data_IF_430919340259
#
_entry.id   IF_430919340259
#
_cell.length_a   1.000
_cell.length_b   1.000
_cell.length_c   1.000
_cell.angle_alpha   90.00
_cell.angle_beta   90.00
_cell.angle_gamma   90.00
#
_symmetry.space_group_name_H-M   'P 1'
#
loop_
_entity.id
_entity.type
_entity.pdbx_description
1 polymer ?
#
# COMPACT_ATOMS: atom_id res chain seq x y z
N UNK A 1 32.08 -12.62 2.34
CA UNK A 1 31.50 -13.10 1.46
C UNK A 1 29.90 -12.56 1.92
N UNK A 2 29.00 -11.51 1.76
CA UNK A 2 27.97 -11.59 2.50
C UNK A 2 27.19 -12.76 1.98
N UNK A 3 26.76 -13.84 3.11
CA UNK A 3 25.79 -15.02 2.52
C UNK A 3 24.59 -14.43 1.94
N UNK A 4 24.36 -14.89 0.65
CA UNK A 4 23.11 -14.42 0.34
C UNK A 4 22.16 -14.68 0.60
N UNK A 5 20.89 -13.61 1.11
CA UNK A 5 19.78 -14.28 2.04
C UNK A 5 19.22 -15.15 1.60
N UNK A 6 18.33 -16.17 2.45
CA UNK A 6 17.90 -17.43 2.16
C UNK A 6 16.71 -17.24 0.58
N UNK A 7 16.02 -18.60 0.36
CA UNK A 7 14.98 -18.38 -1.04
C UNK A 7 13.51 -18.34 0.25
N UNK A 8 13.78 -19.17 1.18
CA UNK A 8 12.71 -18.83 2.14
C UNK A 8 12.99 -18.72 3.59
N UNK A 9 12.10 -18.22 4.52
CA UNK A 9 12.85 -18.10 6.30
C UNK A 9 11.42 -18.89 7.04
N UNK A 10 11.90 -19.52 8.02
CA UNK A 10 11.27 -19.83 8.98
C UNK A 10 10.89 -18.83 9.75
N UNK A 11 9.69 -18.77 10.26
CA UNK A 11 9.24 -17.42 11.19
C UNK A 11 8.37 -18.38 11.87
N UNK A 12 8.53 -17.89 13.20
CA UNK A 12 8.07 -18.39 14.56
C UNK A 12 7.28 -16.76 15.17
N UNK A 13 5.77 -16.91 15.20
CA UNK A 13 5.36 -15.69 16.42
C UNK A 13 4.60 -16.09 17.35
N UNK A 14 5.16 -15.12 17.99
CA UNK A 14 4.67 -15.75 19.96
C UNK A 14 3.52 -14.61 20.06
N UNK A 15 3.12 -15.05 21.41
CA UNK A 15 2.11 -14.18 22.05
C UNK A 15 2.76 -14.31 23.70
N UNK A 16 3.17 -14.27 24.20
CA UNK A 16 4.03 -14.79 25.41
C UNK A 16 4.75 -15.91 24.89
N UNK A 17 4.08 -16.73 25.98
CA UNK A 17 5.00 -17.98 26.05
C UNK A 17 4.22 -18.58 24.88
N UNK A 18 3.40 -18.30 24.40
CA UNK A 18 2.54 -19.08 22.98
C UNK A 18 3.16 -19.07 22.14
N UNK A 19 3.31 -19.84 21.32
CA UNK A 19 3.54 -19.73 19.78
C UNK A 19 1.90 -19.68 19.12
N UNK A 20 1.52 -19.07 18.43
CA UNK A 20 0.84 -18.77 17.51
C UNK A 20 0.34 -19.14 16.07
N UNK A 21 1.92 -18.99 15.57
CA UNK A 21 2.45 -19.62 14.53
C UNK A 21 3.65 -19.32 14.16
N UNK A 22 3.84 -20.98 13.42
CA UNK A 22 5.56 -21.56 13.12
C UNK A 22 5.13 -21.66 11.53
N UNK A 23 6.00 -21.10 10.71
CA UNK A 23 5.52 -21.06 9.31
C UNK A 23 6.61 -21.06 8.42
N UNK A 24 7.06 -21.21 7.29
CA UNK A 24 7.91 -20.66 6.40
C UNK A 24 6.86 -19.74 5.27
N UNK A 25 8.05 -18.55 5.22
CA UNK A 25 7.78 -17.06 4.30
C UNK A 25 8.52 -17.16 3.34
N UNK A 26 7.96 -17.34 1.98
CA UNK A 26 9.44 -17.11 0.53
C UNK A 26 9.48 -15.48 0.32
N UNK A 27 10.69 -15.80 -0.04
CA UNK A 27 11.39 -14.03 -0.49
C UNK A 27 10.58 -13.45 -1.79
N UNK A 28 10.06 -12.61 -1.60
CA UNK A 28 9.41 -11.94 -2.44
C UNK A 28 10.59 -10.59 -3.25
N UNK A 29 10.93 -10.66 -4.67
CA UNK A 29 11.89 -10.29 -5.77
C UNK A 29 11.28 -9.68 -7.04
N UNK A 30 10.05 -9.96 -6.95
CA UNK A 30 9.66 -9.45 -8.53
C UNK A 30 9.13 -8.07 -9.05
N UNK A 31 10.47 -7.24 -9.37
CA UNK A 31 10.53 -6.11 -9.81
C UNK A 31 10.41 -4.76 -8.90
N UNK A 32 11.29 -5.42 -7.86
CA UNK A 32 11.53 -4.69 -6.98
C UNK A 32 13.22 -4.88 -6.54
N UNK A 33 13.75 -3.31 -5.93
CA UNK A 33 14.96 -3.68 -5.23
C UNK A 33 15.51 -4.30 -4.15
N UNK A 34 14.72 -3.83 -3.23
CA UNK A 34 14.91 -4.72 -2.27
C UNK A 34 14.10 -5.47 -1.84
N UNK A 35 14.31 -7.47 -1.66
CA UNK A 35 13.46 -7.89 -1.38
C UNK A 35 12.98 -7.93 0.25
N UNK A 36 11.78 -9.04 0.50
CA UNK A 36 11.35 -8.91 1.53
C UNK A 36 10.72 -10.29 1.77
N UNK A 37 10.12 -10.52 3.41
CA UNK A 37 9.55 -11.76 3.41
C UNK A 37 8.09 -11.50 4.15
N UNK A 38 7.06 -11.57 3.13
CA UNK A 38 5.68 -11.10 3.24
C UNK A 38 5.31 -12.38 5.02
N UNK A 39 4.93 -11.84 5.82
CA UNK A 39 3.96 -12.44 6.95
C UNK A 39 2.93 -12.41 6.70
N UNK A 40 2.12 -12.77 6.14
CA UNK A 40 0.61 -12.99 6.31
C UNK A 40 -0.19 -13.69 6.76
N UNK A 41 -0.74 -13.22 8.30
CA UNK A 41 -1.67 -14.07 8.77
C UNK A 41 -3.32 -13.40 9.50
N UNK A 42 -4.15 -13.60 9.91
CA UNK A 42 -4.94 -13.65 10.95
C UNK A 42 -4.97 -13.60 12.27
N UNK A 43 -5.59 -12.34 12.99
CA UNK A 43 -5.06 -12.76 14.63
C UNK A 43 -6.53 -12.60 15.28
N UNK A 44 -6.58 -14.14 16.06
CA UNK A 44 -7.62 -13.97 16.95
C UNK A 44 -8.27 -13.18 18.14
N UNK A 45 -6.86 -12.39 18.48
CA UNK A 45 -7.28 -11.03 19.32
C UNK A 45 -6.36 -9.68 19.82
N UNK A 46 -6.14 -8.75 19.94
CA UNK A 46 -5.21 -7.55 19.80
C UNK A 46 -4.48 -8.19 20.97
N UNK A 47 -3.22 -7.70 21.12
CA UNK A 47 -1.61 -7.47 22.05
C UNK A 47 -0.86 -7.50 21.61
N UNK A 48 0.47 -7.77 22.44
CA UNK A 48 1.91 -7.89 21.94
C UNK A 48 2.03 -9.12 21.51
N UNK A 49 3.12 -8.83 20.62
CA UNK A 49 3.32 -10.21 19.81
C UNK A 49 4.68 -10.33 19.26
N UNK A 50 5.57 -11.20 19.12
CA UNK A 50 6.88 -11.29 18.63
C UNK A 50 7.44 -12.11 17.73
N UNK A 51 7.91 -11.83 16.51
CA UNK A 51 8.55 -12.58 15.46
C UNK A 51 9.27 -12.89 15.47
N UNK A 52 9.76 -14.07 15.50
CA UNK A 52 11.13 -14.19 15.67
C UNK A 52 11.49 -15.78 14.66
N UNK A 53 12.98 -15.58 14.26
CA UNK A 53 13.48 -16.04 13.03
C UNK A 53 14.05 -17.33 13.91
N UNK A 54 13.37 -18.28 13.75
CA UNK A 54 14.33 -19.68 14.73
C UNK A 54 15.96 -20.47 13.87
N UNK A 55 15.72 -20.45 12.82
CA UNK A 55 17.04 -20.69 11.96
C UNK A 55 18.20 -19.62 12.37
N UNK A 56 18.08 -18.51 12.35
CA UNK A 56 19.07 -17.52 12.44
C UNK A 56 19.05 -16.67 13.58
N UNK A 57 19.39 -17.48 14.65
CA UNK A 57 19.29 -16.53 16.10
C UNK A 57 20.03 -15.62 16.82
N UNK A 58 21.04 -15.16 15.03
CA UNK A 58 21.44 -13.40 15.71
C UNK A 58 20.80 -12.73 15.40
N UNK A 59 19.41 -13.03 14.76
CA UNK A 59 18.88 -12.06 14.48
C UNK A 59 17.87 -11.38 15.63
N UNK A 60 17.76 -10.68 15.96
CA UNK A 60 17.11 -9.72 17.57
C UNK A 60 15.46 -10.23 16.75
N UNK A 61 14.71 -10.85 17.76
CA UNK A 61 13.29 -10.78 17.80
C UNK A 61 12.39 -9.60 17.56
N UNK A 62 11.39 -9.09 16.79
CA UNK A 62 10.91 -8.00 16.09
C UNK A 62 9.37 -7.79 17.35
N UNK A 63 9.27 -7.36 18.36
CA UNK A 63 7.95 -7.26 19.10
C UNK A 63 7.18 -6.06 17.74
N UNK A 64 6.23 -6.57 17.82
CA UNK A 64 5.03 -5.43 17.47
C UNK A 64 3.94 -5.28 17.99
N UNK A 65 2.91 -4.73 18.01
CA UNK A 65 1.67 -4.49 18.35
C UNK A 65 0.40 -5.26 17.54
N UNK A 66 -0.59 -5.55 17.69
CA UNK A 66 -1.92 -5.89 17.13
C UNK A 66 -3.09 -4.67 17.43
N UNK A 67 -3.39 -4.09 16.97
CA UNK A 67 -4.24 -3.17 17.51
C UNK A 67 -5.34 -3.50 17.59
N UNK A 68 -6.60 -3.17 18.41
CA UNK A 68 -8.23 -3.28 18.19
C UNK A 68 -8.61 -3.09 16.68
N UNK A 69 -9.45 -3.74 16.02
CA UNK A 69 -10.05 -2.95 14.65
C UNK A 69 -10.93 -1.32 14.90
N UNK A 70 -11.14 -1.26 16.14
CA UNK A 70 -12.17 -0.36 16.93
C UNK A 70 -11.43 0.89 16.59
N UNK A 71 -9.77 0.74 17.22
CA UNK A 71 -8.55 1.70 16.98
C UNK A 71 -8.12 1.93 15.91
N UNK A 72 -8.27 1.59 14.92
CA UNK A 72 -8.32 1.26 13.44
C UNK A 72 -8.36 1.93 12.70
N UNK A 73 -8.21 3.50 12.02
CA UNK A 73 -8.72 4.26 11.99
C UNK A 73 -8.28 4.09 9.90
N UNK A 74 -7.21 3.64 9.63
CA UNK A 74 -7.30 3.13 8.23
C UNK A 74 -8.43 2.31 7.49
N UNK A 75 -9.07 2.27 6.16
CA UNK A 75 -9.29 1.06 6.05
C UNK A 75 -8.72 -0.17 5.77
N UNK A 76 -9.45 -1.13 6.30
CA UNK A 76 -9.77 -2.73 6.29
C UNK A 76 -9.80 -3.49 5.21
N UNK A 77 -9.66 -4.80 4.71
CA UNK A 77 -10.24 -5.56 3.93
C UNK A 77 -11.80 -5.99 5.02
N UNK A 78 -12.69 -5.90 3.68
CA UNK A 78 -14.11 -5.90 3.77
C UNK A 78 -15.17 -4.58 4.17
N UNK A 79 -14.03 -3.52 4.37
CA UNK A 79 -14.87 -2.44 4.44
C UNK A 79 -14.87 -1.02 3.06
N UNK A 80 -15.94 -0.86 3.42
CA UNK A 80 -16.16 0.16 1.56
C UNK A 80 -15.00 0.85 1.95
N UNK A 81 -14.70 1.33 0.49
CA UNK A 81 -13.21 2.31 0.19
C UNK A 81 -13.94 3.42 0.03
N UNK A 82 -13.53 4.54 1.20
CA UNK A 82 -13.84 5.67 1.30
C UNK A 82 -13.95 6.48 0.15
N UNK A 83 -15.23 7.36 -0.23
CA UNK A 83 -15.23 8.36 -1.51
C UNK A 83 -14.26 9.57 -1.11
N UNK A 84 -13.74 10.08 -1.72
CA UNK A 84 -12.82 11.91 -1.45
C UNK A 84 -12.72 11.85 -3.28
N UNK A 85 -12.86 13.64 -3.34
CA UNK A 85 -12.23 13.77 -4.52
C UNK A 85 -10.35 13.88 -4.90
N UNK A 86 -10.22 12.98 -5.45
CA UNK A 86 -8.86 13.11 -6.63
C UNK A 86 -8.62 13.43 -7.68
N UNK A 87 -8.03 14.34 -7.82
CA UNK A 87 -7.39 15.20 -9.06
C UNK A 87 -7.34 14.24 -10.81
N UNK A 88 -7.90 14.78 -11.72
CA UNK A 88 -8.17 14.95 -12.78
C UNK A 88 -7.17 15.36 -13.87
N UNK A 89 -7.04 14.86 -14.91
CA UNK A 89 -6.52 15.69 -16.06
C UNK A 89 -6.99 16.99 -16.21
N UNK A 90 -8.29 16.95 -16.24
CA UNK A 90 -9.76 17.85 -16.61
C UNK A 90 -10.05 18.99 -15.61
N UNK A 91 -9.49 18.12 -14.65
CA UNK A 91 -9.59 18.87 -13.02
C UNK A 91 -8.99 18.79 -11.90
N UNK A 92 -7.99 19.70 -11.80
CA UNK A 92 -6.93 19.13 -10.85
C UNK A 92 -7.09 19.68 -9.34
N UNK A 93 -8.22 20.03 -9.13
CA UNK A 93 -9.17 19.95 -7.32
C UNK A 93 -8.46 21.07 -6.90
N UNK A 94 -7.28 21.66 -7.34
CA UNK A 94 -6.47 22.21 -6.43
C UNK A 94 -5.21 21.48 -5.35
N UNK A 95 -4.76 20.36 -6.62
CA UNK A 95 -3.72 19.13 -6.31
C UNK A 95 -2.83 20.20 -7.11
N UNK A 96 -1.14 20.33 -7.12
CA UNK A 96 -0.18 20.88 -7.67
C UNK A 96 1.01 20.12 -7.45
N UNK A 97 1.49 19.53 -8.24
CA UNK A 97 1.15 19.17 -9.68
C UNK A 97 0.00 17.92 -9.27
N UNK A 98 -0.65 17.27 -10.24
CA UNK A 98 -1.65 16.39 -10.02
C UNK A 98 -0.92 14.74 -9.89
N UNK A 99 -0.07 14.97 -10.27
CA UNK A 99 1.52 13.77 -10.71
C UNK A 99 3.24 14.44 -10.49
N UNK A 100 3.55 13.92 -9.38
CA UNK A 100 4.72 13.97 -9.35
C UNK A 100 5.94 13.23 -10.23
N UNK A 101 5.16 11.88 -10.59
CA UNK A 101 6.04 11.35 -11.70
C UNK A 101 6.69 12.12 -12.81
N UNK A 102 7.72 11.85 -13.05
CA UNK A 102 8.79 12.18 -13.79
C UNK A 102 8.23 11.75 -14.88
N UNK A 103 7.59 10.88 -15.63
CA UNK A 103 7.09 10.43 -16.85
C UNK A 103 5.53 10.49 -16.88
N UNK A 104 4.32 10.77 -18.04
CA UNK A 104 2.99 10.79 -17.94
C UNK A 104 2.37 9.31 -17.34
N UNK A 105 1.46 9.47 -16.41
CA UNK A 105 0.93 8.74 -15.28
C UNK A 105 -0.56 8.77 -16.13
N UNK A 106 -1.01 7.48 -16.37
CA UNK A 106 -2.52 6.99 -16.90
C UNK A 106 -3.69 7.01 -15.95
N UNK A 107 -3.04 7.22 -14.71
CA UNK A 107 -4.29 7.10 -13.58
C UNK A 107 -5.13 8.34 -12.93
N UNK A 108 -5.27 9.55 -13.92
CA UNK A 108 -5.54 11.25 -13.90
C UNK A 108 -7.18 10.70 -14.63
N UNK A 109 -7.36 9.85 -15.20
CA UNK A 109 -8.77 10.09 -16.39
C UNK A 109 -10.08 10.20 -15.36
N UNK A 110 -10.23 9.78 -14.35
CA UNK A 110 -11.14 9.92 -12.89
C UNK A 110 -11.20 9.63 -11.95
N UNK A 111 -12.58 10.87 -11.45
CA UNK A 111 -12.08 11.14 -10.09
C UNK A 111 -12.68 9.95 -9.34
N UNK A 112 -12.58 9.68 -8.16
CA UNK A 112 -12.42 8.50 -6.83
C UNK A 112 -13.81 8.81 -6.51
N UNK A 113 -14.33 9.96 -6.13
CA UNK A 113 -16.26 9.64 -6.41
C UNK A 113 -17.01 8.70 -7.58
N UNK A 114 -16.69 9.43 -8.47
CA UNK A 114 -17.04 9.00 -9.65
C UNK A 114 -17.04 7.32 -10.06
N UNK A 115 -15.85 6.86 -9.43
CA UNK A 115 -15.25 5.46 -9.46
C UNK A 115 -15.68 4.54 -8.26
N UNK A 116 -16.04 4.98 -7.56
CA UNK A 116 -17.10 4.55 -6.30
C UNK A 116 -18.53 4.62 -6.32
N UNK A 117 -18.54 5.49 -6.97
CA UNK A 117 -20.31 5.19 -7.99
C UNK A 117 -21.21 4.51 -9.10
N UNK A 118 -19.69 4.15 -9.62
CA UNK A 118 -19.75 3.54 -11.15
C UNK A 118 -19.75 1.84 -10.38
N UNK A 119 -20.24 1.03 -11.57
CA UNK A 119 -19.91 -0.57 -11.65
C UNK A 119 -19.05 -1.38 -11.64
N UNK A 120 -17.65 -0.85 -11.38
CA UNK A 120 -16.78 -0.88 -12.02
C UNK A 120 -16.07 -1.46 -10.56
N UNK A 121 -14.75 -2.53 -10.59
CA UNK A 121 -13.74 -2.24 -9.25
C UNK A 121 -12.59 -1.50 -9.04
N UNK A 122 -12.75 -0.60 -8.57
CA UNK A 122 -11.72 0.72 -8.02
C UNK A 122 -10.41 0.04 -7.45
N UNK A 123 -9.55 0.64 -8.35
CA UNK A 123 -7.78 0.36 -7.66
C UNK A 123 -7.33 2.00 -7.42
N UNK A 124 -7.02 2.19 -6.07
CA UNK A 124 -6.45 3.61 -5.85
C UNK A 124 -5.02 2.86 -5.18
N UNK A 125 -4.11 3.82 -5.40
CA UNK A 125 -2.96 4.34 -4.97
C UNK A 125 -2.74 5.50 -4.56
N UNK A 126 -2.42 5.72 -3.43
CA UNK A 126 -1.69 7.27 -2.76
C UNK A 126 -0.01 7.06 -2.85
N UNK A 127 0.72 7.51 -3.32
CA UNK A 127 2.46 7.83 -3.29
C UNK A 127 2.40 8.81 -4.02
N UNK A 128 3.67 9.57 -3.31
CA UNK A 128 4.39 10.57 -4.18
C UNK A 128 5.80 10.64 -4.56
N UNK A 129 5.47 9.96 -5.86
CA UNK A 129 6.97 9.23 -6.39
C UNK A 129 8.30 10.24 -6.64
N UNK A 130 8.07 11.73 -6.82
CA UNK A 130 8.80 12.52 -6.66
C UNK A 130 9.55 13.27 -5.27
N UNK A 131 8.87 13.03 -4.08
CA UNK A 131 8.80 13.22 -2.99
C UNK A 131 9.57 12.25 -1.95
N UNK A 132 9.41 10.73 -2.26
CA UNK A 132 9.43 9.83 -1.37
C UNK A 132 10.85 9.58 -0.86
N UNK A 133 10.97 9.19 0.01
CA UNK A 133 12.23 9.53 0.90
C UNK A 133 13.01 8.03 0.99
N UNK A 134 12.16 6.99 0.39
CA UNK A 134 12.26 5.55 0.63
C UNK A 134 12.66 4.96 -1.07
N UNK A 135 12.72 5.83 -1.71
CA UNK A 135 13.34 5.08 -2.82
C UNK A 135 12.00 3.93 -3.41
N UNK A 136 10.99 3.72 -2.46
CA UNK A 136 9.98 2.31 -2.91
C UNK A 136 8.96 3.14 -3.78
N UNK A 137 8.51 4.68 -3.78
CA UNK A 137 7.58 4.84 -3.86
C UNK A 137 6.90 4.85 -5.52
N UNK A 138 8.46 5.17 -6.39
CA UNK A 138 8.53 5.54 -7.79
C UNK A 138 8.08 4.13 -8.20
N UNK A 139 9.00 3.49 -7.56
CA UNK A 139 8.83 1.66 -8.54
C UNK A 139 7.64 0.91 -8.12
N UNK A 140 6.39 1.50 -7.12
CA UNK A 140 5.49 1.04 -7.23
C UNK A 140 4.23 1.81 -7.93
N UNK A 141 3.94 2.84 -7.99
CA UNK A 141 3.50 3.48 -9.82
C UNK A 141 4.10 2.29 -10.97
N UNK A 142 5.22 2.60 -11.07
CA UNK A 142 5.79 1.59 -12.49
C UNK A 142 5.25 0.37 -12.52
N UNK A 143 5.18 -0.33 -11.14
CA UNK A 143 4.23 -1.81 -11.20
C UNK A 143 2.86 -1.64 -11.31
N UNK A 144 2.09 -0.92 -11.22
CA UNK A 144 0.86 -0.56 -11.35
C UNK A 144 0.74 -0.33 -12.81
N UNK A 145 1.26 0.59 -13.25
CA UNK A 145 1.40 0.90 -14.58
C UNK A 145 1.69 -0.66 -15.49
N UNK A 146 2.58 -1.24 -15.15
CA UNK A 146 3.04 -2.17 -15.99
C UNK A 146 1.73 -3.39 -15.92
N UNK A 147 1.07 -3.47 -14.70
CA UNK A 147 -0.10 -4.45 -14.44
C UNK A 147 -1.26 -3.97 -15.15
N UNK A 148 -1.82 -2.88 -15.12
CA UNK A 148 -3.06 -2.20 -14.89
C UNK A 148 -2.94 -1.04 -16.00
N UNK A 149 -2.14 -0.39 -16.79
CA UNK A 149 -2.47 0.59 -17.13
C UNK A 149 -2.96 0.63 -19.02
N UNK A 150 -2.94 -0.97 -19.27
CA UNK A 150 -3.84 -0.98 -20.12
C UNK A 150 -5.35 -1.73 -19.74
N UNK A 151 -5.46 -1.71 -18.62
CA UNK A 151 -6.93 -2.68 -18.23
C UNK A 151 -8.15 -1.58 -18.79
N UNK A 152 -9.02 -1.92 -19.28
CA UNK A 152 -10.29 -1.01 -19.25
C UNK A 152 -11.75 -1.37 -18.16
N UNK A 153 -11.49 -2.70 -17.82
CA UNK A 153 -12.47 -3.32 -16.24
C UNK A 153 -12.14 -3.07 -15.29
N UNK A 154 -11.00 -1.99 -14.81
CA UNK A 154 -10.93 -1.40 -13.69
C UNK A 154 -11.05 0.27 -13.55
N UNK A 155 -11.59 0.66 -12.57
CA UNK A 155 -11.19 2.36 -12.69
C UNK A 155 -9.73 2.32 -11.75
N UNK A 156 -8.29 2.90 -12.50
CA UNK A 156 -7.49 2.47 -11.74
C UNK A 156 -7.12 4.22 -11.58
N UNK A 157 -6.71 5.06 -10.03
CA UNK A 157 -6.68 6.27 -9.70
C UNK A 157 -5.15 6.24 -9.24
N UNK A 158 -4.20 7.10 -9.49
CA UNK A 158 -3.24 7.80 -8.68
C UNK A 158 -3.63 9.04 -7.71
N UNK A 159 -3.05 8.92 -6.80
CA UNK A 159 -3.49 10.32 -5.76
C UNK A 159 -2.21 10.57 -5.31
N UNK A 160 -1.73 11.56 -5.38
CA UNK A 160 -0.39 12.25 -4.38
C UNK A 160 -0.94 12.10 -2.95
N UNK A 161 0.27 12.58 -2.08
CA UNK A 161 -0.03 12.88 -0.71
C UNK A 161 -0.42 14.13 -0.48
N UNK A 162 0.44 15.32 -0.95
CA UNK A 162 0.19 16.12 -0.31
C UNK A 162 -0.81 17.27 -1.77
N UNK A 163 -0.65 18.47 -1.45
CA UNK A 163 -1.80 19.33 -2.10
C UNK A 163 -0.56 20.05 -2.83
N UNK A 164 0.30 20.54 -2.51
CA UNK A 164 1.71 21.31 -3.34
C UNK A 164 2.59 20.92 -2.45
N UNK A 165 3.21 20.10 -2.86
CA UNK A 165 4.80 19.47 -2.54
C UNK A 165 5.90 20.79 -2.33
N UNK A 166 5.64 22.02 -3.14
CA UNK A 166 6.78 23.03 -2.98
C UNK A 166 6.67 23.45 -1.63
N UNK A 167 5.43 23.37 -1.00
CA UNK A 167 6.06 23.79 0.60
C UNK A 167 6.76 24.03 1.40
N UNK A 168 7.55 22.10 0.97
CA UNK A 168 8.44 21.76 1.93
C UNK A 168 9.79 22.79 1.40
N UNK A 169 9.93 23.14 0.02
CA UNK A 169 11.21 24.04 -0.42
C UNK A 169 11.06 25.43 0.80
N UNK A 170 9.66 25.82 0.87
CA UNK A 170 9.93 27.11 1.79
C UNK A 170 9.54 26.86 3.50
N UNK A 171 9.66 25.30 3.78
CA UNK A 171 10.19 25.04 5.40
C UNK A 171 8.89 25.11 5.77
N UNK A 172 7.77 24.78 4.84
CA UNK A 172 6.49 24.74 5.57
C UNK A 172 6.09 23.51 5.61
N UNK A 173 4.90 22.30 6.15
CA UNK A 173 4.47 21.10 5.43
C UNK A 173 3.06 21.56 4.73
N UNK A 174 3.28 20.42 3.71
CA UNK A 174 2.05 20.48 2.57
C UNK A 174 0.78 20.21 3.50
N UNK A 175 -0.20 20.64 2.75
CA UNK A 175 -1.64 20.33 3.28
C UNK A 175 -1.66 18.41 2.77
N UNK A 176 -2.51 17.59 3.30
CA UNK A 176 -2.60 16.19 2.79
C UNK A 176 -3.65 16.93 1.97
N UNK A 177 -3.62 15.45 1.09
CA UNK A 177 -4.83 15.47 -0.37
C UNK A 177 -6.28 14.79 0.43
N UNK A 178 -7.22 15.43 -0.21
CA UNK A 178 -8.51 14.67 0.39
C UNK A 178 -8.12 12.81 0.24
N UNK A 179 -7.44 12.39 -0.45
CA UNK A 179 -8.06 10.99 -0.52
C UNK A 179 -6.85 10.78 0.97
N UNK A 180 -6.19 10.99 1.14
CA UNK A 180 -4.96 10.49 2.27
C UNK A 180 -6.10 10.71 3.70
N UNK A 181 -6.90 12.17 4.07
CA UNK A 181 -7.10 12.58 4.95
C UNK A 181 -8.48 11.21 5.17
N UNK A 182 -9.05 10.85 4.15
CA UNK A 182 -10.38 9.91 3.86
C UNK A 182 -10.06 8.76 4.29
N UNK A 183 -8.48 8.43 3.93
CA UNK A 183 -8.22 6.78 4.34
C UNK A 183 -7.15 7.07 5.55
N UNK A 184 -7.68 8.13 6.00
CA UNK A 184 -6.79 8.34 7.85
C UNK A 184 -4.87 7.72 7.32
N UNK A 185 -4.87 7.63 6.19
CA UNK A 185 -3.17 7.42 6.19
C UNK A 185 -2.04 8.08 6.63
N UNK A 186 -1.52 7.37 7.22
CA UNK A 186 -0.07 8.12 7.66
C UNK A 186 0.87 7.69 7.34
N UNK A 187 0.71 6.83 6.12
CA UNK A 187 2.28 6.43 5.78
C UNK A 187 2.36 6.27 4.06
N UNK A 188 3.06 5.99 2.94
CA UNK A 188 2.96 5.55 2.20
C UNK A 188 3.79 5.03 1.08
N UNK A 189 4.01 4.16 0.14
CA UNK A 189 3.01 3.95 -0.61
C UNK A 189 1.71 3.33 -0.20
N UNK A 190 0.25 3.31 -0.30
CA UNK A 190 -0.63 2.37 0.04
C UNK A 190 -1.42 1.83 -1.21
N UNK A 191 -1.73 0.72 -1.66
CA UNK A 191 -2.92 0.68 -2.89
C UNK A 191 -4.31 -0.01 -1.79
N UNK A 192 -5.26 0.47 -2.21
CA UNK A 192 -6.48 0.22 -2.21
C UNK A 192 -7.48 -1.05 -3.18
N UNK A 193 -7.66 -2.30 -3.54
CA UNK A 193 -8.11 -2.94 -4.19
C UNK A 193 -9.69 -3.13 -3.92
N UNK A 194 -10.80 -2.34 -4.44
CA UNK A 194 -12.09 -2.27 -4.20
C UNK A 194 -12.70 -3.17 -5.27
N UNK A 195 -13.97 -3.76 -4.96
CA UNK A 195 -14.77 -4.73 -5.88
C UNK A 195 -16.25 -3.85 -5.91
N UNK A 196 -16.65 -3.69 -7.21
CA UNK A 196 -17.66 -3.14 -7.96
C UNK A 196 -18.65 -2.94 -7.04
N UNK A 197 -18.25 -3.18 -5.63
CA UNK A 197 -19.66 -3.25 -4.62
C UNK A 197 -18.85 -2.24 -3.64
N UNK A 198 -17.72 -1.80 -3.91
CA UNK A 198 -16.87 -1.13 -2.79
C UNK A 198 -16.35 -1.22 -1.73
N UNK A 199 -16.30 -3.12 -1.72
CA UNK A 199 -15.58 -3.74 -0.84
C UNK A 199 -14.50 -3.61 -1.11
N UNK A 200 -13.28 -3.02 0.16
CA UNK A 200 -11.86 -3.79 -0.35
C UNK A 200 -11.74 -5.01 -0.27
N UNK A 201 -10.91 -5.46 -1.03
CA UNK A 201 -10.79 -6.80 -1.23
C UNK A 201 -9.15 -7.27 -0.98
N UNK A 202 -8.60 -6.08 -1.29
CA UNK A 202 -7.07 -6.43 -0.77
C UNK A 202 -6.39 -4.95 -0.39
N UNK A 203 -5.16 -4.86 0.02
CA UNK A 203 -4.65 -3.72 0.78
C UNK A 203 -3.06 -4.45 1.21
N UNK A 204 -2.02 -3.29 -0.07
CA UNK A 204 -0.72 -3.33 0.09
C UNK A 204 -0.03 -2.01 0.66
N UNK A 205 0.68 -2.36 1.98
CA UNK A 205 1.07 -0.81 2.13
C UNK A 205 3.08 -0.99 1.95
N UNK A 206 3.13 -0.15 1.99
CA UNK A 206 4.42 0.51 1.67
C UNK A 206 5.53 -0.17 0.70
N UNK A 207 5.73 -1.43 0.50
CA UNK A 207 6.16 -2.37 -0.02
C UNK A 207 5.42 -3.92 -0.62
N UNK A 208 5.42 -3.36 -1.62
CA UNK A 208 4.84 -5.07 -2.71
C UNK A 208 5.58 -5.30 -3.62
N UNK A 209 5.43 -6.63 -4.44
CA UNK A 209 6.44 -7.59 -5.64
C UNK A 209 5.27 -6.95 -6.58
N UNK A 210 5.68 -7.18 -8.13
CA UNK A 210 4.98 -7.52 -8.63
C UNK A 210 3.93 -8.83 -8.64
N UNK A 211 3.97 -9.86 -8.16
CA UNK A 211 3.41 -11.12 -8.21
C UNK A 211 2.41 -10.77 -6.92
N UNK A 212 2.64 -10.15 -5.89
CA UNK A 212 1.39 -9.50 -5.11
C UNK A 212 0.63 -8.55 -5.46
N UNK A 213 0.92 -7.67 -6.51
CA UNK A 213 0.40 -7.05 -6.79
C UNK A 213 -0.68 -7.17 -7.61
N UNK A 214 -0.25 -8.78 -8.40
CA UNK A 214 -1.27 -9.07 -9.81
C UNK A 214 -2.06 -9.77 -8.54
N UNK A 215 -1.91 -10.66 -7.81
CA UNK A 215 -2.54 -11.45 -6.39
C UNK A 215 -3.64 -10.24 -5.67
N UNK A 216 -3.70 -9.53 -5.80
CA UNK A 216 -4.40 -7.88 -5.25
C UNK A 216 -5.49 -7.51 -6.30
N UNK A 217 -4.97 -7.64 -7.27
CA UNK A 217 -5.67 -7.21 -8.59
C UNK A 217 -6.36 -8.35 -9.27
N UNK A 218 -6.29 -9.65 -9.24
CA UNK A 218 -7.08 -11.08 -9.26
C UNK A 218 -8.35 -11.01 -8.69
N UNK A 219 -8.38 -10.01 -6.93
CA UNK A 219 -9.36 -10.28 -6.49
C UNK A 219 -10.63 -9.59 -6.50
N UNK A 220 -10.94 -8.86 -8.17
CA UNK A 220 -11.52 -8.03 -8.26
C UNK A 220 -12.17 -8.26 -9.61
#
# INVERSE_FOLDING_TARGET
>A
MRESAPADLTVRVRQGDTVVLDTTVARRTEGIITPYFPLVMTFDAPGEFVAELPDHPTVEPVPFLVADRVDIEIPQVGDPLPSAPTPTVDDPKGVTPICTRAIECPFHEIDLVDAVANDKPTVLLISTPGFCQTDICGPVVDLLIDEAGDRTDLNVIHAEVYVDPSDFATGGFPELTPAVNAMALPFEPAIFVAAADNSIRARLDTTFDRSELRDALSLV
#
